data_IF_575024841196
#
_entry.id   IF_575024841196
#
_cell.length_a   1.000
_cell.length_b   1.000
_cell.length_c   1.000
_cell.angle_alpha   90.00
_cell.angle_beta   90.00
_cell.angle_gamma   90.00
#
_symmetry.space_group_name_H-M   'P 1'
#
loop_
_entity.id
_entity.type
_entity.pdbx_description
1 polymer ?
#
# COMPACT_ATOMS: atom_id res chain seq x y z
N UNK A 1 -17.13 22.61 20.21
CA UNK A 1 -16.24 21.77 18.99
C UNK A 1 -15.45 22.10 18.48
N UNK A 2 -13.69 21.94 19.30
CA UNK A 2 -12.93 22.45 19.22
C UNK A 2 -11.69 21.82 20.02
N UNK A 3 -11.97 21.23 21.00
CA UNK A 3 -11.19 20.16 21.31
C UNK A 3 -10.14 19.23 20.86
N UNK A 4 -10.50 18.84 19.46
CA UNK A 4 -9.81 18.13 18.83
C UNK A 4 -8.43 18.49 18.60
N UNK A 5 -8.48 19.59 17.89
CA UNK A 5 -7.40 19.99 17.56
C UNK A 5 -6.25 20.45 18.02
N UNK A 6 -6.71 20.71 19.48
CA UNK A 6 -6.24 21.84 20.42
C UNK A 6 -5.76 20.47 21.37
N UNK A 7 -5.68 19.62 21.43
CA UNK A 7 -5.42 18.54 22.08
C UNK A 7 -4.48 17.46 20.84
N UNK A 8 -4.57 17.11 19.48
CA UNK A 8 -3.31 17.11 18.67
C UNK A 8 -2.29 17.52 18.91
N UNK A 9 -2.84 19.04 18.74
CA UNK A 9 -1.23 20.14 19.20
C UNK A 9 -0.80 20.04 20.20
N UNK A 10 -1.57 19.79 21.73
CA UNK A 10 -0.82 19.28 22.61
C UNK A 10 0.38 17.97 22.53
N UNK A 11 -0.08 17.24 22.13
CA UNK A 11 0.52 15.63 22.51
C UNK A 11 1.28 15.67 20.55
N UNK A 12 2.02 16.35 20.02
CA UNK A 12 2.74 16.34 18.45
C UNK A 12 3.03 14.50 18.33
N UNK A 13 4.24 14.05 19.30
CA UNK A 13 4.24 13.00 19.08
C UNK A 13 3.46 12.28 19.02
N UNK A 14 2.04 11.85 19.71
CA UNK A 14 1.07 10.95 19.78
C UNK A 14 0.63 10.80 17.96
N UNK A 15 0.54 12.07 17.67
CA UNK A 15 -0.69 12.68 16.74
C UNK A 15 -0.47 12.08 15.71
N UNK A 16 1.57 12.16 15.03
CA UNK A 16 2.42 11.92 14.10
C UNK A 16 2.55 10.54 14.05
N UNK A 17 2.60 9.77 15.30
CA UNK A 17 2.68 8.62 15.28
C UNK A 17 1.22 7.54 15.02
N UNK A 18 0.04 8.31 15.78
CA UNK A 18 -1.14 7.66 15.13
C UNK A 18 -1.57 8.41 13.68
N UNK A 19 -0.88 9.31 13.02
CA UNK A 19 -0.87 9.51 11.47
C UNK A 19 -0.89 8.39 10.76
N UNK A 20 1.25 8.39 11.26
CA UNK A 20 1.53 7.16 10.48
C UNK A 20 0.76 6.32 10.26
N UNK A 21 0.89 4.98 11.00
CA UNK A 21 -0.52 4.32 11.49
C UNK A 21 -1.26 4.16 10.84
N UNK A 22 -2.46 5.24 10.88
CA UNK A 22 -3.15 5.81 10.20
C UNK A 22 -3.46 5.67 8.33
N UNK A 23 -2.26 5.71 8.42
CA UNK A 23 -2.10 6.40 6.89
C UNK A 23 -1.07 4.72 6.30
N UNK A 24 -0.44 3.84 7.06
CA UNK A 24 -0.11 2.71 6.83
C UNK A 24 -1.70 1.95 6.81
N UNK A 25 -2.41 1.97 7.91
CA UNK A 25 -3.83 1.02 7.77
C UNK A 25 -4.35 1.47 6.44
N UNK A 26 -4.63 2.83 5.99
CA UNK A 26 -5.01 3.31 4.70
C UNK A 26 -4.65 2.87 3.16
N UNK A 27 -3.11 2.41 3.64
CA UNK A 27 -2.48 1.89 2.50
C UNK A 27 -3.11 0.60 1.84
N UNK A 28 -3.26 -0.12 3.11
CA UNK A 28 -3.98 -1.28 3.35
C UNK A 28 -5.36 -1.61 3.06
N UNK A 29 -6.33 -0.72 2.99
CA UNK A 29 -7.75 -0.78 3.16
C UNK A 29 -7.70 -0.42 1.36
N UNK A 30 -7.26 0.71 1.16
CA UNK A 30 -7.43 1.57 -0.18
C UNK A 30 -6.77 0.79 -1.49
N UNK A 31 -5.49 0.46 -1.38
CA UNK A 31 -4.50 -0.31 -1.80
C UNK A 31 -5.04 -1.14 -2.83
N UNK A 32 -5.95 -1.96 -2.35
CA UNK A 32 -6.96 -3.23 -3.54
C UNK A 32 -7.81 -2.36 -4.47
N UNK A 33 -8.30 -1.00 -4.15
CA UNK A 33 -9.11 -0.48 -4.61
C UNK A 33 -8.19 0.19 -6.43
N UNK A 34 -7.06 0.29 -6.42
CA UNK A 34 -5.89 0.64 -7.46
C UNK A 34 -4.86 -0.56 -7.54
N UNK A 35 -5.10 -1.88 -7.18
CA UNK A 35 -4.61 -3.30 -7.81
C UNK A 35 -4.87 -4.05 -8.08
N UNK A 36 -5.28 -4.48 -9.21
CA UNK A 36 -5.74 -6.25 -9.45
C UNK A 36 -5.76 -6.87 -8.52
N UNK A 37 -5.85 -7.85 -7.37
CA UNK A 37 -5.78 -9.05 -6.89
C UNK A 37 -5.13 -10.15 -7.84
N UNK A 38 -5.95 -10.42 -9.05
CA UNK A 38 -5.61 -11.57 -9.55
C UNK A 38 -4.33 -11.74 -10.38
N UNK A 39 -3.61 -10.58 -10.12
CA UNK A 39 -1.89 -10.50 -10.69
C UNK A 39 -0.82 -10.86 -9.21
N UNK A 40 -2.13 -11.22 -7.96
CA UNK A 40 -1.14 -12.12 -6.97
C UNK A 40 -1.40 -13.87 -7.25
N UNK A 41 -1.72 -14.23 -8.12
CA UNK A 41 -2.11 -15.49 -8.38
C UNK A 41 -0.97 -15.92 -9.17
N UNK A 42 -0.66 -17.30 -8.99
CA UNK A 42 0.81 -17.67 -9.64
C UNK A 42 0.10 -17.94 -11.07
N UNK A 43 1.45 -17.36 -11.93
CA UNK A 43 1.29 -17.75 -13.95
C UNK A 43 0.62 -16.36 -13.97
N UNK A 44 -0.28 -15.61 -13.12
CA UNK A 44 -0.84 -14.34 -13.42
C UNK A 44 -0.02 -13.28 -14.91
N UNK A 45 1.40 -13.75 -14.99
CA UNK A 45 2.52 -12.79 -15.80
C UNK A 45 3.81 -14.29 -16.32
N UNK A 46 4.52 -13.54 -16.85
CA UNK A 46 5.58 -14.27 -17.51
C UNK A 46 6.27 -13.59 -15.90
N UNK A 47 7.05 -15.09 -15.64
CA UNK A 47 8.50 -14.97 -14.46
C UNK A 47 9.55 -13.81 -14.89
N UNK A 48 9.79 -13.19 -13.74
CA UNK A 48 11.35 -12.71 -13.85
C UNK A 48 10.83 -11.52 -14.89
N UNK A 49 10.06 -10.99 -15.11
CA UNK A 49 9.88 -9.68 -15.71
C UNK A 49 10.42 -8.22 -14.85
N UNK A 50 11.32 -7.66 -15.69
CA UNK A 50 12.25 -6.15 -14.96
C UNK A 50 10.89 -5.02 -14.55
N UNK A 51 11.23 -4.12 -14.03
CA UNK A 51 9.94 -3.00 -14.10
C UNK A 51 9.52 -2.74 -15.41
N UNK A 52 8.25 -2.39 -15.39
CA UNK A 52 7.93 -1.63 -16.82
C UNK A 52 6.28 -1.09 -16.64
N UNK A 53 6.21 -0.64 -17.48
CA UNK A 53 4.40 0.61 -17.20
C UNK A 53 3.33 -0.85 -16.84
N UNK A 54 3.75 -1.61 -17.43
CA UNK A 54 2.57 -2.44 -16.88
C UNK A 54 2.63 -3.83 -15.81
N UNK A 55 3.99 -3.76 -15.54
CA UNK A 55 4.30 -4.35 -13.92
C UNK A 55 5.30 -3.32 -13.36
N UNK A 56 5.07 -2.35 -12.90
CA UNK A 56 6.04 -1.35 -12.33
C UNK A 56 6.62 -1.89 -11.58
N UNK A 57 6.51 -2.76 -10.57
CA UNK A 57 7.45 -3.23 -9.58
C UNK A 57 8.02 -5.11 -10.30
N UNK A 58 7.90 -5.13 -11.41
CA UNK A 58 8.12 -6.54 -12.26
C UNK A 58 7.89 -7.64 -11.91
N UNK A 59 8.01 -8.86 -11.87
CA UNK A 59 7.34 -10.09 -11.40
C UNK A 59 8.32 -10.98 -10.90
N UNK A 60 7.42 -11.76 -10.23
CA UNK A 60 8.46 -12.66 -9.19
C UNK A 60 8.71 -14.42 -10.43
N UNK A 61 9.49 -14.82 -9.77
CA UNK A 61 9.82 -15.59 -10.42
C UNK A 61 8.89 -16.86 -10.85
N UNK A 62 7.72 -16.82 -10.00
CA UNK A 62 6.63 -17.49 -10.18
C UNK A 62 5.19 -16.97 -10.78
N UNK A 63 5.55 -15.73 -11.49
CA UNK A 63 4.95 -15.14 -12.40
C UNK A 63 3.61 -14.60 -11.61
N UNK A 64 4.47 -13.59 -10.67
CA UNK A 64 2.89 -12.75 -9.34
C UNK A 64 3.20 -11.57 -9.97
N UNK A 65 2.50 -10.69 -10.36
CA UNK A 65 2.66 -8.87 -10.07
C UNK A 65 3.20 -8.64 -8.84
N UNK A 66 4.49 -8.12 -8.79
CA UNK A 66 4.98 -7.44 -7.00
C UNK A 66 4.17 -6.77 -6.65
N UNK A 67 3.56 -6.04 -7.43
CA UNK A 67 2.62 -4.64 -7.20
C UNK A 67 1.31 -5.08 -6.56
N UNK A 68 0.71 -6.87 -6.20
CA UNK A 68 -0.72 -7.30 -6.43
C UNK A 68 -0.10 -8.06 -5.25
N UNK A 69 1.14 -8.32 -4.48
CA UNK A 69 1.43 -9.22 -3.44
C UNK A 69 1.31 -8.56 -2.05
#
# INVERSE_FOLDING_TARGET
MRTWLERATAYPQLTVGLCLILAIVLIGLIGPLFVDRDGAKVGAAVPDQPPSLQYPLGTDTVGRNLLSV
#
